data_IF_076558622312
#
_entry.id   IF_076558622312
#
_cell.length_a   1.000
_cell.length_b   1.000
_cell.length_c   1.000
_cell.angle_alpha   90.00
_cell.angle_beta   90.00
_cell.angle_gamma   90.00
#
_symmetry.space_group_name_H-M   'P 1'
#
loop_
_entity.id
_entity.type
_entity.pdbx_description
1 polymer ?
#
# COMPACT_ATOMS: atom_id res chain seq x y z
N UNK A 1 44.51 9.18 38.11
CA UNK A 1 44.48 10.21 36.71
C UNK A 1 44.36 8.98 35.41
N UNK A 2 43.17 8.09 35.51
CA UNK A 2 41.80 8.30 35.08
C UNK A 2 41.24 9.66 34.16
N UNK A 3 40.57 8.91 33.02
CA UNK A 3 39.93 9.83 31.94
C UNK A 3 40.61 10.63 30.85
N UNK A 4 40.37 10.42 29.25
CA UNK A 4 39.42 10.27 28.28
C UNK A 4 39.92 10.26 27.25
N UNK A 5 40.10 10.25 25.91
CA UNK A 5 38.64 8.86 25.41
C UNK A 5 39.25 8.31 23.96
N UNK A 6 38.60 7.02 23.94
CA UNK A 6 38.67 6.36 22.80
C UNK A 6 37.14 7.71 21.85
N UNK A 7 37.40 7.86 20.82
CA UNK A 7 36.47 8.19 19.93
C UNK A 7 35.97 7.11 19.30
N UNK A 8 34.83 6.47 19.79
CA UNK A 8 33.80 5.63 19.54
C UNK A 8 33.46 6.32 17.85
N UNK A 9 34.03 5.76 16.80
CA UNK A 9 33.21 5.97 15.54
C UNK A 9 31.86 5.59 15.47
N UNK A 10 31.13 6.72 14.75
CA UNK A 10 30.13 6.42 14.54
C UNK A 10 29.65 4.91 13.99
N UNK A 11 28.50 4.30 14.97
CA UNK A 11 27.86 2.88 14.64
C UNK A 11 27.23 3.04 13.01
N UNK A 12 27.94 2.45 12.17
CA UNK A 12 27.38 1.40 11.27
C UNK A 12 25.87 2.14 10.78
N UNK A 13 25.76 2.32 9.65
CA UNK A 13 24.81 1.72 8.77
C UNK A 13 23.85 0.97 8.74
N UNK A 14 22.52 1.83 9.18
CA UNK A 14 21.42 0.93 8.64
C UNK A 14 21.00 0.16 8.03
N UNK A 15 22.45 -0.87 7.77
CA UNK A 15 21.95 -1.32 6.55
C UNK A 15 21.13 -2.44 6.03
N UNK A 16 19.66 -1.70 5.57
CA UNK A 16 18.56 -1.57 4.46
C UNK A 16 19.28 -2.33 3.45
N UNK A 17 19.10 -3.83 3.15
CA UNK A 17 19.51 -4.61 1.69
C UNK A 17 18.59 -3.62 0.86
N UNK A 18 19.69 -2.56 -0.07
CA UNK A 18 18.74 -2.19 -1.14
C UNK A 18 18.23 -3.33 -1.79
N UNK A 19 17.30 -3.36 -2.34
CA UNK A 19 16.54 -4.18 -3.20
C UNK A 19 16.94 -4.18 -4.46
N UNK A 20 17.36 -5.71 -5.12
CA UNK A 20 18.08 -5.96 -6.34
C UNK A 20 17.24 -5.39 -7.78
N UNK A 21 17.18 -4.77 -8.70
CA UNK A 21 17.05 -4.17 -9.52
C UNK A 21 15.62 -5.82 -10.21
N UNK A 22 16.42 -6.87 -10.00
CA UNK A 22 15.80 -8.32 -10.37
C UNK A 22 14.50 -8.68 -9.66
N UNK A 23 14.51 -7.96 -8.37
CA UNK A 23 13.74 -8.19 -7.02
C UNK A 23 12.40 -6.96 -7.51
N UNK A 24 12.74 -5.69 -7.56
CA UNK A 24 12.14 -5.21 -8.13
C UNK A 24 11.22 -4.74 -9.33
N UNK A 25 12.03 -6.06 -10.30
CA UNK A 25 11.31 -6.29 -11.82
C UNK A 25 10.31 -7.21 -11.97
N UNK A 26 10.77 -8.17 -10.60
CA UNK A 26 9.73 -9.52 -10.10
C UNK A 26 8.59 -8.61 -10.31
N UNK A 27 8.80 -8.12 -8.60
CA UNK A 27 7.43 -7.41 -8.18
C UNK A 27 6.62 -6.68 -9.36
N UNK A 28 7.69 -5.58 -10.15
CA UNK A 28 6.79 -5.46 -11.41
C UNK A 28 5.83 -5.97 -11.97
N UNK A 29 6.21 -7.15 -12.40
CA UNK A 29 5.82 -8.33 -13.24
C UNK A 29 4.49 -8.78 -12.67
N UNK A 30 4.92 -8.77 -11.32
CA UNK A 30 3.44 -9.46 -10.99
C UNK A 30 2.63 -8.44 -10.54
N UNK A 31 2.57 -7.08 -10.42
CA UNK A 31 1.75 -6.05 -10.22
C UNK A 31 1.22 -5.75 -11.86
N UNK A 32 1.76 -6.01 -13.30
CA UNK A 32 1.40 -6.10 -14.22
C UNK A 32 0.10 -6.85 -14.83
N UNK A 33 0.53 -7.45 -14.16
CA UNK A 33 -0.50 -9.28 -14.70
C UNK A 33 -2.04 -8.67 -14.45
N UNK A 34 -2.54 -8.49 -15.51
CA UNK A 34 -3.75 -8.14 -15.45
C UNK A 34 -4.92 -9.39 -14.42
N UNK A 35 -4.36 -10.58 -14.33
CA UNK A 35 -5.23 -11.39 -13.98
C UNK A 35 -4.22 -11.68 -11.45
N UNK A 36 -3.92 -10.46 -11.66
CA UNK A 36 -3.68 -10.22 -10.00
C UNK A 36 -4.24 -9.00 -10.08
N UNK A 37 -4.54 -8.96 -8.31
CA UNK A 37 -5.21 -7.81 -7.92
C UNK A 37 -3.95 -7.30 -7.26
N UNK A 38 -2.67 -7.48 -7.16
CA UNK A 38 -1.87 -6.99 -6.56
C UNK A 38 -0.93 -7.62 -5.95
N UNK A 39 0.07 -7.74 -5.04
CA UNK A 39 1.06 -8.13 -4.39
C UNK A 39 1.10 -7.90 -2.70
N UNK A 40 1.66 -9.01 -2.04
CA UNK A 40 2.13 -9.08 -0.52
C UNK A 40 3.92 -9.40 -0.71
N UNK A 41 4.47 -8.52 -0.42
CA UNK A 41 5.13 -8.12 0.03
C UNK A 41 5.89 -8.57 1.57
N UNK A 42 6.51 -10.14 1.63
CA UNK A 42 6.45 -10.89 3.47
C UNK A 42 7.62 -10.92 3.50
N UNK A 43 7.92 -11.34 4.88
CA UNK A 43 9.00 -11.91 5.28
C UNK A 43 9.46 -11.05 6.66
N UNK A 44 10.71 -11.95 7.76
CA UNK A 44 11.27 -10.69 8.61
C UNK A 44 11.32 -9.61 8.99
N UNK A 45 12.09 -8.96 7.69
CA UNK A 45 12.98 -7.94 7.78
C UNK A 45 12.04 -6.83 7.27
N UNK A 46 11.49 -5.69 8.07
CA UNK A 46 10.56 -4.69 7.88
C UNK A 46 11.36 -3.41 7.12
N UNK A 47 12.88 -3.37 7.57
CA UNK A 47 13.20 -2.45 6.66
C UNK A 47 13.51 -2.58 4.69
N UNK A 48 13.45 -4.22 4.85
CA UNK A 48 13.87 -4.52 3.18
C UNK A 48 12.43 -4.76 2.53
N UNK A 49 11.28 -5.25 3.39
CA UNK A 49 10.10 -4.99 2.84
C UNK A 49 9.63 -3.22 2.50
N UNK A 50 10.02 -2.87 2.94
CA UNK A 50 9.94 -1.30 3.11
C UNK A 50 10.52 -0.57 1.28
N UNK A 51 11.98 -1.02 1.61
CA UNK A 51 12.66 -0.48 0.74
C UNK A 51 12.64 -0.87 -0.38
N UNK A 52 11.83 -2.16 -0.58
CA UNK A 52 11.64 -2.53 -1.83
C UNK A 52 10.33 -2.51 -1.85
N UNK A 53 8.92 -1.70 -1.49
CA UNK A 53 8.23 -1.22 -1.69
C UNK A 53 8.28 0.46 -2.21
N UNK A 54 8.89 1.04 -1.47
CA UNK A 54 9.24 2.20 -1.80
C UNK A 54 10.32 1.99 -3.51
N UNK A 55 10.75 1.09 -3.74
CA UNK A 55 11.96 1.08 -4.81
C UNK A 55 10.63 0.40 -5.74
N UNK A 56 9.43 -0.29 -5.73
CA UNK A 56 8.67 -0.96 -6.82
C UNK A 56 7.41 0.93 -7.05
N UNK A 57 7.50 1.39 -6.06
CA UNK A 57 6.66 3.16 -6.53
C UNK A 57 7.57 3.52 -7.22
N UNK A 58 8.60 3.50 -6.67
CA UNK A 58 9.71 5.05 -8.02
C UNK A 58 9.32 3.96 -9.30
N UNK A 59 9.94 3.13 -9.41
CA UNK A 59 9.85 2.57 -10.65
C UNK A 59 9.12 2.52 -11.26
N UNK A 60 7.52 2.59 -10.39
CA UNK A 60 6.11 2.70 -11.19
C UNK A 60 6.07 3.87 -12.05
N UNK A 61 6.88 5.04 -11.49
CA UNK A 61 7.24 6.34 -12.09
C UNK A 61 5.33 6.81 -12.29
N UNK A 62 5.14 7.28 -13.69
CA UNK A 62 4.11 8.07 -14.08
C UNK A 62 2.98 7.21 -14.76
N UNK A 63 3.24 5.76 -14.42
CA UNK A 63 2.29 4.83 -14.50
C UNK A 63 1.08 4.88 -13.57
N UNK A 64 1.49 5.24 -12.11
CA UNK A 64 0.93 5.54 -11.46
C UNK A 64 0.66 6.85 -11.38
N UNK A 65 -0.85 7.46 -11.44
CA UNK A 65 -1.31 8.91 -11.63
C UNK A 65 -1.57 8.91 -9.73
N UNK A 66 -2.46 7.90 -8.76
CA UNK A 66 -2.76 8.71 -7.71
C UNK A 66 -2.10 7.16 -6.45
N UNK A 67 -1.32 7.75 -5.72
CA UNK A 67 -0.98 6.70 -4.83
C UNK A 67 -1.76 7.44 -3.02
N UNK A 68 -2.49 6.11 -3.12
CA UNK A 68 -2.75 5.95 -1.51
C UNK A 68 -1.81 5.36 -0.28
N UNK A 69 -1.42 5.72 0.26
CA UNK A 69 0.18 5.08 1.03
C UNK A 69 -1.39 5.10 2.19
N UNK A 70 -1.21 4.09 3.23
CA UNK A 70 -1.33 3.40 4.39
C UNK A 70 -0.19 2.93 5.18
N UNK A 71 0.01 3.83 6.70
CA UNK A 71 0.70 2.51 7.61
C UNK A 71 -0.14 2.37 8.91
N UNK A 72 -0.01 0.91 9.13
CA UNK A 72 -0.64 0.28 10.63
C UNK A 72 -0.08 0.95 11.50
N UNK A 73 -0.39 0.95 12.82
CA UNK A 73 -2.17 0.67 12.86
C UNK A 73 -3.28 1.54 12.25
N UNK A 74 -4.02 1.09 12.19
CA UNK A 74 -5.10 2.26 11.31
C UNK A 74 -6.79 1.34 11.16
N UNK A 75 -7.69 2.06 10.70
CA UNK A 75 -8.96 1.69 9.68
C UNK A 75 -9.50 2.09 8.88
N UNK A 76 -10.75 1.84 8.95
CA UNK A 76 -11.43 1.96 7.12
C UNK A 76 -11.68 3.59 7.33
N UNK A 77 -12.10 4.01 8.02
CA UNK A 77 -12.41 5.59 8.05
C UNK A 77 -10.60 6.47 7.69
N UNK A 78 -9.78 6.34 8.18
CA UNK A 78 -8.70 6.55 7.76
C UNK A 78 -8.22 5.99 6.64
N UNK A 79 -8.20 4.96 6.45
CA UNK A 79 -7.76 4.31 5.12
C UNK A 79 -8.46 5.31 3.72
N UNK A 80 -9.66 5.29 3.60
CA UNK A 80 -10.45 6.38 2.89
C UNK A 80 -10.32 8.26 3.05
N UNK A 81 -9.74 8.64 4.12
CA UNK A 81 -9.25 9.65 4.52
C UNK A 81 -7.56 9.84 4.01
N UNK A 82 -7.02 8.92 3.70
CA UNK A 82 -5.98 8.96 2.77
C UNK A 82 -5.50 8.57 1.60
N UNK A 83 -7.17 8.05 0.80
CA UNK A 83 -7.93 8.18 -0.18
C UNK A 83 -8.30 9.56 -0.81
N UNK A 84 -8.51 10.04 0.14
CA UNK A 84 -8.82 11.47 -0.30
C UNK A 84 -8.14 12.45 -0.28
N UNK A 85 -6.52 12.36 0.55
CA UNK A 85 -5.86 13.02 0.27
C UNK A 85 -4.90 12.72 -0.81
N UNK A 86 -4.57 11.71 -1.28
CA UNK A 86 -3.87 11.03 -2.17
C UNK A 86 -4.80 11.60 -3.62
N UNK A 87 -5.76 11.87 -3.41
CA UNK A 87 -6.96 12.46 -4.85
C UNK A 87 -6.19 13.75 -4.64
N UNK A 88 -6.59 14.56 -3.68
CA UNK A 88 -6.15 16.16 -3.15
C UNK A 88 -4.84 16.07 -4.25
N UNK A 89 -4.06 15.70 -3.40
CA UNK A 89 -1.98 15.63 -4.21
C UNK A 89 -2.24 15.63 -5.11
N UNK A 90 -2.96 14.40 -5.99
CA UNK A 90 -2.71 14.04 -7.27
C UNK A 90 -3.36 15.23 -8.39
N UNK A 91 -4.48 15.81 -8.15
CA UNK A 91 -5.35 17.23 -8.35
C UNK A 91 -4.13 18.07 -8.59
N UNK A 92 -3.61 18.49 -7.55
CA UNK A 92 -3.01 19.66 -7.06
C UNK A 92 -1.53 19.06 -8.23
N UNK A 93 -0.77 18.47 -8.05
CA UNK A 93 0.49 17.81 -8.89
C UNK A 93 0.26 17.94 -10.56
N UNK A 94 -1.06 17.38 -10.92
CA UNK A 94 -1.42 17.69 -12.03
C UNK A 94 -2.06 18.89 -12.76
N UNK A 95 -1.79 19.74 -11.85
CA UNK A 95 -2.54 21.52 -11.94
C UNK A 95 -3.93 21.24 -12.30
N UNK A 96 -4.82 20.53 -12.13
CA UNK A 96 -6.09 20.26 -11.99
C UNK A 96 -7.01 21.26 -11.35
N UNK A 97 -8.08 21.87 -12.02
CA UNK A 97 -9.04 22.88 -11.03
C UNK A 97 -9.95 22.69 -10.53
N UNK A 98 -10.12 23.62 -9.81
CA UNK A 98 -11.13 23.23 -8.23
C UNK A 98 -12.42 22.16 -8.38
N UNK A 99 -12.67 22.30 -9.76
CA UNK A 99 -13.83 21.43 -10.31
C UNK A 99 -13.32 20.33 -10.58
N UNK A 100 -12.31 19.89 -10.97
CA UNK A 100 -12.35 18.34 -11.40
C UNK A 100 -12.77 17.70 -10.34
N UNK A 101 -13.00 16.36 -10.60
CA UNK A 101 -13.68 14.87 -10.11
C UNK A 101 -12.98 14.78 -8.85
N UNK A 102 -11.47 14.63 -8.73
CA UNK A 102 -10.73 14.34 -7.78
C UNK A 102 -11.34 15.09 -6.57
N UNK A 103 -11.16 16.92 -6.59
CA UNK A 103 -11.37 17.33 -5.41
C UNK A 103 -12.53 17.19 -4.66
N UNK A 104 -13.83 16.90 -6.56
CA UNK A 104 -15.14 16.71 -5.61
C UNK A 104 -15.24 15.47 -4.84
N UNK A 105 -14.60 14.64 -4.94
CA UNK A 105 -14.62 13.43 -4.44
C UNK A 105 -13.65 12.91 -2.88
N UNK A 106 -12.96 14.08 -3.04
CA UNK A 106 -12.10 14.09 -1.53
C UNK A 106 -13.17 14.49 -0.35
N UNK A 107 -14.05 15.32 -0.32
CA UNK A 107 -15.32 15.67 0.43
C UNK A 107 -16.09 14.62 1.31
N UNK A 108 -16.92 13.88 0.03
CA UNK A 108 -17.18 12.78 0.77
C UNK A 108 -16.39 11.38 0.96
N UNK A 109 -15.41 11.43 0.72
CA UNK A 109 -15.11 10.33 1.39
C UNK A 109 -13.91 10.43 2.82
N UNK A 110 -13.90 11.97 3.36
CA UNK A 110 -13.85 12.73 4.79
C UNK A 110 -14.94 12.42 5.40
N UNK A 111 -16.06 12.21 4.93
CA UNK A 111 -17.29 12.50 5.86
C UNK A 111 -17.70 11.08 6.57
N UNK A 112 -17.50 11.05 7.72
CA UNK A 112 -17.46 9.81 8.74
C UNK A 112 -18.98 9.35 9.08
N UNK A 113 -19.99 10.56 8.65
CA UNK A 113 -21.43 10.34 8.72
C UNK A 113 -22.12 9.15 8.00
N UNK A 114 -21.15 9.06 6.49
CA UNK A 114 -21.69 8.36 6.05
C UNK A 114 -20.57 6.51 6.07
N UNK A 115 -21.54 5.63 5.64
CA UNK A 115 -20.53 4.44 5.71
C UNK A 115 -19.34 3.93 5.20
N UNK A 116 -18.47 3.11 5.25
CA UNK A 116 -17.49 3.35 4.56
C UNK A 116 -17.62 2.80 3.56
N UNK A 117 -18.61 1.71 3.01
CA UNK A 117 -19.30 1.12 1.63
C UNK A 117 -19.65 1.77 0.62
N UNK A 118 -20.19 3.02 1.56
CA UNK A 118 -20.60 4.29 0.34
C UNK A 118 -19.80 5.16 0.47
N UNK A 119 -18.74 5.73 0.83
CA UNK A 119 -17.53 6.18 0.62
C UNK A 119 -16.55 5.49 -0.77
N UNK A 120 -16.59 3.92 -0.27
CA UNK A 120 -15.50 3.30 -0.77
C UNK A 120 -16.21 3.18 -2.24
N UNK A 121 -17.57 3.03 -2.40
CA UNK A 121 -18.08 2.94 -4.00
C UNK A 121 -17.95 4.20 -4.47
N UNK A 122 -17.99 5.23 -3.90
CA UNK A 122 -17.49 6.42 -4.93
C UNK A 122 -16.42 6.07 -5.78
N UNK A 123 -15.09 5.55 -4.83
CA UNK A 123 -13.97 5.10 -5.67
C UNK A 123 -13.97 4.28 -6.73
N UNK A 124 -15.17 2.95 -6.72
CA UNK A 124 -15.12 1.76 -7.32
C UNK A 124 -15.63 2.61 -8.79
N UNK A 125 -16.52 3.09 -8.50
CA UNK A 125 -17.34 3.41 -9.58
C UNK A 125 -16.28 5.00 -10.65
N UNK A 126 -16.35 5.99 -9.82
CA UNK A 126 -15.56 6.96 -10.14
C UNK A 126 -14.14 7.28 -10.24
N UNK A 127 -13.49 6.31 -9.74
CA UNK A 127 -11.53 6.77 -9.32
C UNK A 127 -11.33 5.03 -10.03
N UNK A 128 -11.38 4.60 -9.57
CA UNK A 128 -10.30 2.95 -10.31
C UNK A 128 -10.44 2.50 -11.58
N UNK A 129 -11.80 2.80 -12.02
CA UNK A 129 -12.02 2.13 -13.56
C UNK A 129 -11.23 3.42 -14.04
N UNK A 130 -11.14 3.96 -14.13
CA UNK A 130 -11.00 5.66 -14.90
C UNK A 130 -9.05 5.62 -14.66
N UNK A 131 -8.53 5.40 -13.72
CA UNK A 131 -7.49 6.10 -13.08
C UNK A 131 -6.51 5.01 -13.04
N UNK A 132 -4.99 5.06 -13.01
CA UNK A 132 -3.88 4.12 -12.39
C UNK A 132 -3.75 4.31 -10.87
N UNK A 133 -4.40 3.68 -10.06
CA UNK A 133 -3.99 3.91 -8.71
C UNK A 133 -3.45 3.16 -7.77
N UNK A 134 -2.42 2.86 -7.11
CA UNK A 134 -1.61 2.37 -6.23
C UNK A 134 -1.66 2.37 -5.00
N UNK A 135 -2.92 0.96 -4.51
CA UNK A 135 -2.58 1.41 -2.83
C UNK A 135 -1.54 0.63 -1.95
N UNK A 136 -1.15 1.21 -1.08
CA UNK A 136 0.51 0.94 -0.88
C UNK A 136 -0.29 0.58 0.70
N UNK A 137 -0.29 -0.34 1.32
CA UNK A 137 -0.58 -0.69 2.56
C UNK A 137 0.99 -0.88 3.45
N UNK A 138 1.38 -0.29 4.22
CA UNK A 138 2.63 -0.30 4.98
C UNK A 138 2.18 -0.99 6.24
N UNK A 139 3.37 -2.32 6.50
CA UNK A 139 2.94 -2.79 7.49
C UNK A 139 1.75 -3.54 8.39
N UNK A 140 0.87 -4.29 7.55
CA UNK A 140 0.18 -4.64 7.44
C UNK A 140 -0.06 -5.74 9.05
N UNK A 141 0.86 -5.91 9.70
CA UNK A 141 1.30 -6.92 10.32
C UNK A 141 0.78 -6.18 11.63
N UNK A 142 0.66 -5.09 11.84
CA UNK A 142 0.19 -4.18 13.34
C UNK A 142 -1.44 -4.29 12.99
N UNK A 143 -2.34 -4.91 12.54
CA UNK A 143 -3.46 -4.24 11.70
C UNK A 143 -4.10 -6.30 11.92
N UNK A 144 -3.27 -7.04 12.02
CA UNK A 144 -3.46 -8.40 12.07
C UNK A 144 -3.14 -9.28 13.26
N UNK A 145 -4.20 -9.97 13.56
CA UNK A 145 -3.99 -11.50 13.94
C UNK A 145 -2.95 -11.95 13.73
N UNK A 146 -2.60 -13.01 14.78
CA UNK A 146 -1.49 -13.82 14.44
C UNK A 146 -2.00 -15.13 13.08
N UNK A 147 -3.50 -14.87 13.13
CA UNK A 147 -3.89 -15.78 11.70
C UNK A 147 -4.04 -15.26 10.53
N UNK A 148 -3.14 -13.92 10.04
CA UNK A 148 -3.30 -13.03 9.36
C UNK A 148 -4.66 -12.33 8.90
N UNK A 149 -5.38 -12.31 10.15
CA UNK A 149 -6.96 -11.48 9.72
C UNK A 149 -7.00 -10.36 10.30
N UNK A 150 -7.22 -9.61 9.49
CA UNK A 150 -7.35 -7.72 9.86
C UNK A 150 -8.38 -7.80 11.45
N UNK A 151 -7.89 -7.20 12.29
CA UNK A 151 -8.12 -7.02 13.82
C UNK A 151 -10.06 -6.51 13.92
N UNK A 152 -9.99 -5.25 12.55
CA UNK A 152 -11.35 -4.56 12.73
C UNK A 152 -11.89 -5.21 11.15
N UNK A 153 -12.48 -5.57 11.55
CA UNK A 153 -13.24 -5.87 10.50
C UNK A 153 -13.97 -4.84 9.31
N UNK A 154 -13.95 -3.66 9.52
CA UNK A 154 -14.79 -2.83 8.54
C UNK A 154 -13.23 -2.78 7.70
N UNK A 155 -11.90 -2.46 8.10
CA UNK A 155 -10.91 -2.67 7.11
C UNK A 155 -10.57 -3.61 6.59
N UNK A 156 -10.70 -4.85 7.68
CA UNK A 156 -10.28 -5.99 6.72
C UNK A 156 -11.58 -6.07 5.43
N UNK A 157 -12.89 -5.41 5.76
CA UNK A 157 -14.00 -5.57 4.41
C UNK A 157 -13.28 -4.59 3.48
N UNK A 158 -12.85 -3.70 3.88
CA UNK A 158 -12.48 -2.60 2.76
C UNK A 158 -11.85 -2.78 2.08
N UNK A 159 -10.50 -3.68 2.73
CA UNK A 159 -9.36 -4.04 1.87
C UNK A 159 -9.41 -4.85 1.23
N UNK A 160 -10.60 -5.84 1.41
CA UNK A 160 -10.87 -6.90 0.32
C UNK A 160 -11.73 -6.43 -0.65
N UNK A 161 -12.68 -5.18 -0.50
CA UNK A 161 -13.27 -4.66 -1.63
C UNK A 161 -12.19 -4.02 -2.55
N UNK A 162 -10.76 -3.27 -1.86
CA UNK A 162 -10.39 -3.08 -2.98
C UNK A 162 -9.47 -4.13 -3.56
N UNK A 163 -9.39 -4.97 -3.33
CA UNK A 163 -8.70 -6.29 -4.03
C UNK A 163 -9.72 -6.93 -4.88
N UNK A 164 -10.82 -6.86 -4.77
CA UNK A 164 -12.09 -7.22 -5.16
C UNK A 164 -11.98 -6.48 -6.66
N UNK A 165 -12.36 -5.62 -6.29
CA UNK A 165 -12.33 -4.18 -7.80
C UNK A 165 -11.34 -3.40 -7.98
N UNK A 166 -10.23 -4.11 -7.73
CA UNK A 166 -9.07 -2.90 -8.68
C UNK A 166 -8.95 -1.98 -9.55
N UNK A 167 -10.14 -1.88 -10.25
CA UNK A 167 -10.11 -1.42 -11.58
C UNK A 167 -8.82 -1.54 -12.51
N UNK A 168 -8.79 -0.29 -12.47
CA UNK A 168 -7.35 0.12 -13.33
C UNK A 168 -6.10 0.24 -12.10
N UNK A 169 -6.41 0.31 -10.88
CA UNK A 169 -5.82 0.09 -9.90
C UNK A 169 -4.85 -1.30 -9.67
N UNK A 170 -3.82 -1.35 -8.80
CA UNK A 170 -3.11 -2.58 -7.78
C UNK A 170 -2.54 -2.08 -6.57
N UNK A 171 -2.68 -3.39 -5.74
CA UNK A 171 -2.38 -2.83 -4.00
C UNK A 171 -0.90 -3.40 -4.26
N UNK A 172 -0.25 -3.09 -3.28
CA UNK A 172 1.11 -3.41 -2.99
C UNK A 172 0.66 -3.16 -1.41
N UNK A 173 0.61 -4.50 -1.04
CA UNK A 173 1.11 -4.92 0.94
C UNK A 173 2.30 -5.52 1.21
N UNK A 174 2.66 -4.26 2.63
CA UNK A 174 4.15 -5.33 3.74
C UNK A 174 3.15 -5.55 4.42
N UNK A 175 3.76 -7.02 5.00
CA UNK A 175 3.76 -7.55 6.23
C UNK A 175 4.97 -8.82 6.51
N UNK A 176 5.10 -8.97 7.62
CA UNK A 176 5.78 -9.54 8.19
C UNK A 176 5.09 -11.19 8.06
N UNK A 177 3.79 -11.26 8.24
CA UNK A 177 3.03 -12.54 8.35
C UNK A 177 2.04 -12.59 6.49
N UNK A 178 1.71 -13.93 6.70
CA UNK A 178 1.09 -13.47 5.50
C UNK A 178 -0.67 -13.08 5.49
N UNK A 179 -1.03 -12.29 4.73
CA UNK A 179 -2.54 -11.68 5.04
C UNK A 179 -3.66 -12.85 4.47
N UNK A 180 -4.35 -13.50 5.05
CA UNK A 180 -5.93 -14.09 5.16
C UNK A 180 -6.89 -13.21 4.43
N UNK A 181 -7.06 -12.95 3.33
CA UNK A 181 -8.35 -12.01 2.69
C UNK A 181 -9.02 -12.64 2.24
N UNK A 182 -10.43 -12.38 1.98
CA UNK A 182 -11.36 -13.07 0.79
C UNK A 182 -10.94 -12.70 -0.31
N UNK A 183 -10.21 -13.55 -1.00
CA UNK A 183 -10.10 -12.56 -2.32
C UNK A 183 -10.73 -13.44 -3.55
N UNK A 184 -11.03 -12.53 -4.75
CA UNK A 184 -11.20 -13.00 -5.87
C UNK A 184 -10.54 -14.19 -6.53
N UNK A 185 -11.11 -15.68 -6.68
CA UNK A 185 -9.70 -16.62 -7.12
C UNK A 185 -9.67 -16.66 -8.17
N UNK A 186 -10.51 -15.87 -9.48
CA UNK A 186 -9.64 -15.15 -10.56
C UNK A 186 -8.99 -14.11 -10.65
N UNK A 187 -8.83 -13.22 -9.24
CA UNK A 187 -7.53 -12.07 -9.09
C UNK A 187 -7.34 -12.23 -7.91
N UNK A 188 -5.89 -12.86 -7.21
CA UNK A 188 -5.26 -13.32 -6.33
C UNK A 188 -4.72 -12.00 -5.74
N UNK A 189 -4.49 -11.68 -4.53
CA UNK A 189 -3.55 -11.07 -4.26
C UNK A 189 -2.32 -11.93 -4.20
N UNK A 190 -1.00 -11.53 -4.64
CA UNK A 190 0.26 -12.75 -5.20
C UNK A 190 1.29 -12.53 -4.01
N UNK A 191 1.95 -13.65 -2.89
CA UNK A 191 2.82 -13.73 -2.02
C UNK A 191 4.21 -13.07 -2.72
N UNK A 192 5.37 -12.52 -2.64
CA UNK A 192 6.38 -12.44 -2.85
C UNK A 192 7.29 -12.36 -1.52
N UNK A 193 8.17 -13.23 -1.35
CA UNK A 193 9.21 -12.75 -0.19
C UNK A 193 10.21 -12.25 -0.07
N UNK A 194 10.35 -11.42 1.13
CA UNK A 194 11.26 -10.50 1.13
C UNK A 194 12.00 -10.88 1.84
N UNK A 195 13.71 -10.67 1.45
CA UNK A 195 14.72 -11.59 2.23
C UNK A 195 15.33 -13.14 1.74
N UNK A 196 16.18 -13.28 2.47
CA UNK A 196 16.86 -14.60 2.28
C UNK A 196 15.76 -15.68 2.03
N UNK A 197 15.58 -16.28 0.38
CA UNK A 197 14.71 -17.64 0.80
C UNK A 197 15.82 -19.00 1.99
N UNK A 198 14.83 -18.94 2.97
CA UNK A 198 14.77 -19.82 4.23
C UNK A 198 14.74 -21.12 3.33
N UNK A 199 15.60 -21.82 2.46
CA UNK A 199 15.64 -22.96 1.84
C UNK A 199 15.11 -24.39 2.50
#
# INVERSE_FOLDING_TARGET
MNRRGDVVAPVTDTGGVQPSDNEVRAVLRLLAEPANAGVLLHGVDRAARRGLAAAVRRSLGDRVEIVVTVDGPTDADEVLEAAADALEDAARAAGHPDAHPWHALAVPLRNRGHRWTERFQLLAVHVLPHWPVLFLFQDAETDLTTGGVFHDPDLGALVAAWVHEPGRGRTLFTSASLIALPTNPHRPLRAHHVGAAVG
#
